data_IF_187110483174
#
_entry.id   IF_187110483174
#
_cell.length_a   1.000
_cell.length_b   1.000
_cell.length_c   1.000
_cell.angle_alpha   90.00
_cell.angle_beta   90.00
_cell.angle_gamma   90.00
#
_symmetry.space_group_name_H-M   'P 1'
#
loop_
_entity.id
_entity.type
_entity.pdbx_description
1 polymer ?
#
# COMPACT_ATOMS: atom_id res chain seq x y z
N UNK A 1 -16.05 -30.95 2.64
CA UNK A 1 -14.38 -30.55 3.36
C UNK A 1 -14.47 -29.43 3.62
N UNK A 2 -14.72 -29.03 4.72
CA UNK A 2 -14.29 -27.71 5.50
C UNK A 2 -13.26 -27.16 5.38
N UNK A 3 -12.63 -26.35 4.34
CA UNK A 3 -11.92 -25.67 4.27
C UNK A 3 -11.24 -24.88 5.35
N UNK A 4 -9.75 -25.15 5.69
CA UNK A 4 -9.69 -24.53 7.28
C UNK A 4 -9.30 -22.73 7.06
N UNK A 5 -9.43 -21.96 7.61
CA UNK A 5 -9.61 -20.66 7.00
C UNK A 5 -8.37 -20.20 6.75
N UNK A 6 -8.07 -19.09 5.36
CA UNK A 6 -6.94 -19.50 4.99
C UNK A 6 -5.91 -18.19 6.53
N UNK A 7 -4.43 -18.83 6.26
CA UNK A 7 -3.55 -18.08 7.05
C UNK A 7 -3.18 -17.12 7.23
N UNK A 8 -3.61 -15.49 7.14
CA UNK A 8 -3.04 -14.36 6.76
C UNK A 8 -1.83 -14.08 7.11
N UNK A 9 -0.83 -14.14 6.89
CA UNK A 9 0.34 -12.57 7.47
C UNK A 9 0.31 -11.52 7.17
N UNK A 10 0.01 -10.65 7.92
CA UNK A 10 0.44 -9.28 7.51
C UNK A 10 1.89 -8.72 8.26
N UNK A 11 2.84 -7.95 7.49
CA UNK A 11 4.09 -6.97 7.59
C UNK A 11 3.03 -5.61 7.72
N UNK A 12 4.00 -5.02 8.61
CA UNK A 12 3.24 -3.97 9.07
C UNK A 12 2.57 -3.72 9.82
N UNK A 13 1.82 -4.52 10.75
CA UNK A 13 1.20 -4.54 11.49
C UNK A 13 0.33 -3.58 12.79
N UNK A 14 1.61 -2.98 12.94
CA UNK A 14 1.95 -1.25 13.83
C UNK A 14 1.75 -0.40 13.00
N UNK A 15 1.53 -0.28 11.76
CA UNK A 15 1.44 0.92 10.60
C UNK A 15 -0.34 1.10 11.03
N UNK A 16 -0.79 2.18 10.15
CA UNK A 16 -1.88 2.59 9.81
C UNK A 16 -3.10 1.53 9.31
N UNK A 17 -2.28 0.90 8.27
CA UNK A 17 -3.70 -0.46 7.44
C UNK A 17 -3.28 -1.06 8.07
N UNK A 18 -2.21 -1.53 9.10
CA UNK A 18 -2.50 -2.88 9.91
C UNK A 18 -3.33 -3.08 10.82
N UNK A 19 -3.50 -1.42 11.68
CA UNK A 19 -5.03 -1.61 12.98
C UNK A 19 -6.03 -1.50 12.24
N UNK A 20 -6.10 -1.29 10.89
CA UNK A 20 -7.61 -1.25 10.20
C UNK A 20 -7.89 -2.56 10.40
N UNK A 21 -6.55 -3.32 9.24
CA UNK A 21 -7.00 -4.83 9.18
C UNK A 21 -7.20 -5.42 9.88
N UNK A 22 -6.10 -5.43 11.36
CA UNK A 22 -6.02 -6.02 12.44
C UNK A 22 -8.07 -5.91 13.02
N UNK A 23 -8.16 -4.80 12.62
CA UNK A 23 -10.30 -5.13 13.50
C UNK A 23 -10.83 -6.08 12.68
N UNK A 24 -10.59 -5.82 11.46
CA UNK A 24 -11.22 -6.66 10.26
C UNK A 24 -11.00 -8.13 10.19
N UNK A 25 -9.84 -8.25 10.24
CA UNK A 25 -9.56 -9.59 10.47
C UNK A 25 -8.39 -10.11 11.77
N UNK A 26 -9.17 -10.06 12.42
CA UNK A 26 -8.25 -10.40 14.33
C UNK A 26 -7.48 -11.82 14.18
N UNK A 27 -8.21 -12.30 13.27
CA UNK A 27 -7.47 -13.82 13.03
C UNK A 27 -5.68 -14.46 12.22
N UNK A 28 -5.78 -13.16 11.58
CA UNK A 28 -4.22 -12.70 10.87
C UNK A 28 -3.50 -12.72 11.62
N UNK A 29 -2.40 -13.44 10.97
CA UNK A 29 -1.39 -12.85 11.98
C UNK A 29 -0.45 -11.57 11.70
N UNK A 30 0.19 -11.06 12.68
CA UNK A 30 0.80 -9.82 13.14
C UNK A 30 1.92 -9.54 13.69
N UNK A 31 3.08 -10.15 13.13
CA UNK A 31 4.28 -9.72 14.30
C UNK A 31 4.83 -8.24 14.09
N UNK A 32 5.24 -8.02 15.29
CA UNK A 32 6.23 -6.83 15.47
C UNK A 32 7.10 -6.87 14.41
N UNK A 33 8.01 -6.27 14.25
CA UNK A 33 9.09 -5.53 13.38
C UNK A 33 10.18 -6.37 14.19
N UNK A 34 10.13 -6.63 16.04
CA UNK A 34 11.23 -6.84 16.55
C UNK A 34 11.26 -8.57 16.25
N UNK A 35 10.35 -9.09 16.27
CA UNK A 35 9.99 -10.29 15.69
C UNK A 35 10.16 -10.64 14.09
N UNK A 36 9.57 -9.88 13.23
CA UNK A 36 9.76 -10.71 11.69
C UNK A 36 10.01 -9.12 11.14
N UNK A 37 11.28 -8.97 11.36
CA UNK A 37 12.22 -8.00 10.74
C UNK A 37 11.86 -7.79 8.88
N UNK A 38 11.61 -7.41 8.32
CA UNK A 38 11.67 -7.82 6.77
C UNK A 38 13.46 -7.63 6.07
N UNK A 39 13.65 -7.28 7.01
CA UNK A 39 15.36 -6.63 6.79
C UNK A 39 16.14 -7.83 6.82
N UNK A 40 15.83 -8.81 7.73
CA UNK A 40 16.62 -9.80 8.03
C UNK A 40 15.38 -11.05 7.76
N UNK A 41 15.95 -11.52 6.77
CA UNK A 41 15.59 -13.21 6.24
C UNK A 41 15.64 -14.17 6.67
N UNK A 42 16.69 -14.01 7.97
CA UNK A 42 16.91 -15.48 8.93
C UNK A 42 16.30 -15.24 10.06
N UNK A 43 15.47 -13.88 10.93
CA UNK A 43 14.59 -14.17 11.73
C UNK A 43 13.42 -14.38 11.08
N UNK A 44 13.04 -13.35 9.54
CA UNK A 44 11.31 -14.05 9.24
C UNK A 44 11.45 -15.38 9.05
N UNK A 45 12.33 -16.13 8.32
CA UNK A 45 11.79 -17.96 8.34
C UNK A 45 12.15 -18.66 9.34
N UNK A 46 12.83 -17.85 10.29
CA UNK A 46 12.92 -18.62 11.82
C UNK A 46 11.28 -18.42 12.66
N UNK A 47 10.86 -17.08 12.52
CA UNK A 47 9.38 -17.01 12.90
C UNK A 47 8.20 -18.05 12.25
N UNK A 48 8.53 -17.99 10.71
CA UNK A 48 7.21 -18.52 10.39
C UNK A 48 7.22 -20.71 9.93
N UNK A 49 8.41 -20.66 10.51
CA UNK A 49 8.79 -22.27 11.27
C UNK A 49 7.69 -22.82 11.98
N UNK A 50 6.92 -23.61 11.30
CA UNK A 50 6.22 -24.83 11.96
C UNK A 50 4.82 -24.10 11.83
N UNK A 51 4.64 -22.61 11.42
CA UNK A 51 3.42 -21.95 11.27
C UNK A 51 2.83 -22.35 9.44
N UNK A 52 1.46 -22.27 9.60
CA UNK A 52 0.97 -22.52 8.05
C UNK A 52 0.46 -21.19 8.05
N UNK A 53 0.78 -20.86 6.57
CA UNK A 53 0.86 -19.11 6.41
C UNK A 53 0.42 -19.68 4.57
N UNK A 54 -0.85 -19.42 4.50
CA UNK A 54 -1.22 -19.27 3.02
C UNK A 54 -0.95 -18.36 1.70
N UNK A 55 -1.08 -17.10 2.55
CA UNK A 55 -1.28 -15.32 2.22
C UNK A 55 -0.32 -14.57 2.82
N UNK A 56 0.46 -13.89 2.27
CA UNK A 56 0.89 -12.66 3.00
C UNK A 56 0.92 -11.29 2.03
N UNK A 57 0.15 -10.96 3.27
CA UNK A 57 -0.30 -9.37 3.39
C UNK A 57 1.32 -8.97 3.65
N UNK A 58 1.81 -7.96 2.50
CA UNK A 58 2.95 -7.42 2.67
C UNK A 58 2.39 -5.52 2.49
N UNK A 59 2.62 -4.90 3.47
CA UNK A 59 2.49 -3.36 4.01
C UNK A 59 3.60 -2.77 4.75
N UNK A 60 4.46 -3.43 5.03
CA UNK A 60 5.81 -3.04 6.29
C UNK A 60 6.20 -2.03 5.00
N UNK A 61 7.04 -1.11 5.07
CA UNK A 61 6.71 0.31 4.20
C UNK A 61 8.01 1.07 5.00
N UNK A 62 8.57 2.02 4.76
CA UNK A 62 9.14 3.47 4.81
C UNK A 62 8.46 4.13 4.21
N UNK A 63 7.61 4.91 4.48
CA UNK A 63 6.67 5.79 3.53
C UNK A 63 6.78 7.13 3.80
N UNK A 64 7.81 7.61 4.52
CA UNK A 64 7.47 9.18 4.78
C UNK A 64 8.95 9.82 3.67
N UNK A 65 8.21 10.63 2.87
CA UNK A 65 9.24 11.18 1.42
C UNK A 65 10.21 11.99 2.01
N UNK A 66 10.17 13.03 3.13
CA UNK A 66 11.31 14.28 3.35
C UNK A 66 12.03 12.77 4.36
N UNK A 67 11.58 12.05 5.31
CA UNK A 67 12.34 11.11 6.04
C UNK A 67 13.09 10.44 4.69
N UNK A 68 12.85 9.82 3.61
CA UNK A 68 13.38 9.38 2.37
C UNK A 68 14.40 10.14 1.85
N UNK A 69 13.90 11.31 1.91
CA UNK A 69 14.93 12.52 0.86
C UNK A 69 16.55 12.16 2.35
N UNK A 70 16.53 12.12 3.33
CA UNK A 70 17.28 12.43 4.66
C UNK A 70 18.12 10.98 4.81
N UNK A 71 17.25 10.13 4.06
CA UNK A 71 17.74 8.83 4.47
C UNK A 71 17.12 7.57 3.39
N UNK A 72 17.50 7.75 2.07
CA UNK A 72 17.37 6.66 1.74
C UNK A 72 18.01 5.60 1.41
N UNK A 73 18.75 5.05 1.97
CA UNK A 73 19.33 3.88 2.45
C UNK A 73 18.45 2.82 2.80
N UNK A 74 17.87 3.76 4.04
CA UNK A 74 16.96 3.18 4.94
C UNK A 74 15.29 2.36 3.91
N UNK A 75 15.28 3.23 2.85
CA UNK A 75 13.82 2.72 2.11
C UNK A 75 14.50 2.12 0.70
N UNK A 76 15.83 1.91 0.64
CA UNK A 76 15.79 0.34 0.02
C UNK A 76 16.28 -0.61 1.06
N UNK A 77 16.66 -0.61 1.86
CA UNK A 77 16.52 -1.44 2.85
C UNK A 77 14.94 -2.37 2.88
N UNK A 78 14.03 -1.41 3.69
CA UNK A 78 13.09 -1.87 3.78
C UNK A 78 11.81 -2.15 3.02
N UNK A 79 12.06 -1.53 1.44
CA UNK A 79 10.85 -1.11 0.94
C UNK A 79 11.24 -2.17 -0.72
N UNK A 80 12.64 -1.98 -0.87
CA UNK A 80 13.25 -2.93 -1.97
C UNK A 80 13.74 -4.17 -1.31
N UNK A 81 14.85 -4.46 -0.47
CA UNK A 81 15.55 -5.48 0.10
C UNK A 81 14.42 -6.18 0.86
N UNK A 82 13.42 -5.23 1.94
CA UNK A 82 12.89 -6.30 2.80
C UNK A 82 11.57 -6.56 1.63
N UNK A 83 11.18 -5.83 0.79
CA UNK A 83 10.38 -6.76 -0.52
C UNK A 83 10.91 -8.10 -1.41
N UNK A 84 12.24 -8.08 -1.51
CA UNK A 84 12.51 -9.07 -1.98
C UNK A 84 12.69 -10.29 -1.22
N UNK A 85 13.29 -10.18 0.15
CA UNK A 85 13.17 -11.03 1.49
C UNK A 85 11.67 -11.61 1.36
N UNK A 86 10.54 -11.06 1.41
CA UNK A 86 9.24 -11.65 1.31
C UNK A 86 8.75 -12.31 0.04
N UNK A 87 9.08 -11.91 -0.85
CA UNK A 87 9.16 -12.60 -2.24
C UNK A 87 9.60 -14.28 -2.31
N UNK A 88 11.09 -14.06 -1.50
CA UNK A 88 12.06 -15.51 -1.38
C UNK A 88 10.80 -16.26 -0.11
N UNK A 89 10.27 -15.73 1.03
CA UNK A 89 9.84 -16.30 2.23
C UNK A 89 8.30 -17.05 1.16
N UNK A 90 7.52 -16.34 0.54
CA UNK A 90 6.52 -16.49 -0.12
C UNK A 90 6.95 -17.88 -1.18
N UNK A 91 7.90 -17.91 -1.93
CA UNK A 91 8.29 -18.54 -2.85
C UNK A 91 8.58 -19.95 -2.21
N UNK A 92 9.42 -19.79 -0.59
CA UNK A 92 9.69 -21.12 -0.20
C UNK A 92 8.77 -21.86 0.35
N UNK A 93 7.21 -20.63 1.21
CA UNK A 93 6.41 -21.74 1.68
C UNK A 93 5.24 -22.01 0.81
N UNK A 94 5.57 -21.77 -0.89
CA UNK A 94 4.62 -21.37 -1.83
C UNK A 94 3.23 -20.66 -1.59
N UNK A 95 3.29 -19.80 -0.34
CA UNK A 95 2.26 -18.68 0.04
C UNK A 95 2.22 -17.60 -1.31
N UNK A 96 0.67 -17.53 -1.30
CA UNK A 96 0.73 -16.17 -2.33
C UNK A 96 0.56 -14.76 -1.61
N UNK A 97 1.71 -13.94 -2.10
CA UNK A 97 2.07 -12.53 -2.07
C UNK A 97 1.00 -11.79 -2.38
N UNK A 98 0.51 -10.74 -1.38
CA UNK A 98 -0.17 -9.67 -1.80
C UNK A 98 0.79 -8.74 -1.32
N UNK A 99 0.73 -7.46 -2.58
CA UNK A 99 2.06 -6.22 -2.14
C UNK A 99 1.29 -4.85 -2.02
N UNK A 100 1.18 -4.04 -0.94
CA UNK A 100 0.21 -2.35 -1.02
C UNK A 100 1.52 -1.85 -1.50
N UNK A 101 1.31 -1.45 -3.08
CA UNK A 101 2.53 -0.59 -3.79
C UNK A 101 1.23 0.62 -3.46
N UNK A 102 2.01 1.91 -3.90
CA UNK A 102 1.55 2.93 -4.04
C UNK A 102 0.83 3.67 -5.67
N UNK A 103 -0.02 4.83 -5.42
CA UNK A 103 -0.93 5.72 -6.90
C UNK A 103 1.00 6.37 -7.26
N UNK A 104 2.09 6.39 -6.60
CA UNK A 104 3.00 7.63 -6.86
C UNK A 104 3.91 6.87 -7.39
N UNK A 105 3.62 5.70 -8.20
CA UNK A 105 4.34 4.65 -9.12
C UNK A 105 4.26 5.47 -10.30
N UNK A 106 2.97 6.30 -10.70
CA UNK A 106 2.17 6.88 -11.64
C UNK A 106 3.44 8.56 -12.12
N UNK A 107 3.68 9.54 -12.85
CA UNK A 107 4.50 10.27 -13.22
C UNK A 107 3.18 11.37 -12.50
N UNK A 108 2.03 11.07 -12.76
CA UNK A 108 1.11 12.43 -11.95
C UNK A 108 0.80 13.82 -12.73
N UNK A 109 1.02 13.47 -14.13
CA UNK A 109 0.34 14.48 -15.09
C UNK A 109 -0.41 14.47 -16.19
N UNK A 110 -1.44 13.23 -15.75
CA UNK A 110 -2.87 12.92 -16.57
C UNK A 110 -4.24 12.41 -15.20
N UNK A 111 -3.71 11.77 -14.07
CA UNK A 111 -5.20 11.19 -13.51
C UNK A 111 -5.30 10.13 -14.27
N UNK A 112 -6.39 9.14 -13.92
CA UNK A 112 -7.29 7.92 -14.38
C UNK A 112 -6.41 6.99 -14.50
N UNK A 113 -5.30 6.82 -13.94
CA UNK A 113 -4.07 5.47 -14.22
C UNK A 113 -5.32 4.30 -14.57
N UNK A 114 -4.32 3.66 -15.27
CA UNK A 114 -4.69 2.47 -15.56
C UNK A 114 -3.87 1.39 -15.16
N UNK A 115 -3.86 -0.03 -14.66
CA UNK A 115 -3.16 -1.09 -14.38
C UNK A 115 -1.94 -0.87 -15.26
N UNK A 116 -2.16 -1.14 -16.46
CA UNK A 116 -1.20 -0.89 -17.74
C UNK A 116 -0.72 -0.13 -17.97
N UNK A 117 -0.74 1.49 -17.53
CA UNK A 117 -0.49 2.72 -17.89
C UNK A 117 0.94 2.43 -17.48
N UNK A 118 2.08 3.01 -18.27
CA UNK A 118 3.47 3.16 -17.84
C UNK A 118 3.97 4.20 -16.40
N UNK A 119 4.65 3.45 -15.91
CA UNK A 119 4.80 3.64 -14.37
C UNK A 119 6.14 4.39 -14.07
N UNK A 120 6.12 6.04 -13.94
CA UNK A 120 7.39 6.73 -14.22
C UNK A 120 7.62 7.42 -12.82
N UNK A 121 7.87 7.15 -12.21
CA UNK A 121 7.84 7.50 -10.19
C UNK A 121 8.77 8.83 -10.05
N UNK A 122 8.40 10.52 -9.83
CA UNK A 122 8.78 11.40 -9.64
C UNK A 122 9.56 11.78 -8.26
N UNK A 123 9.73 10.80 -7.40
CA UNK A 123 10.60 11.35 -6.21
C UNK A 123 10.81 9.46 -5.28
N UNK A 124 12.01 9.95 -4.73
CA UNK A 124 12.54 8.27 -4.06
C UNK A 124 11.81 7.53 -3.24
N UNK A 125 10.92 7.92 -2.94
CA UNK A 125 9.52 7.00 -1.87
C UNK A 125 8.87 5.92 -3.34
N UNK A 126 8.54 6.37 -4.00
CA UNK A 126 7.50 5.61 -5.46
C UNK A 126 8.56 5.38 -5.94
N UNK A 127 10.14 5.89 -6.06
CA UNK A 127 10.69 4.66 -6.66
C UNK A 127 11.47 3.48 -6.08
N UNK A 128 11.45 3.28 -4.89
CA UNK A 128 11.51 2.27 -3.55
C UNK A 128 10.24 1.62 -3.70
N UNK A 129 9.12 2.24 -3.86
CA UNK A 129 8.11 0.92 -3.83
C UNK A 129 7.83 0.75 -5.17
N UNK A 130 7.92 1.00 -6.33
CA UNK A 130 8.45 0.41 -7.70
C UNK A 130 9.57 -1.03 -7.97
N UNK A 131 10.12 -0.04 -7.50
CA UNK A 131 11.95 -1.62 -6.81
C UNK A 131 10.90 -2.76 -6.15
N UNK A 132 10.13 -2.66 -5.10
CA UNK A 132 9.49 -3.85 -4.33
C UNK A 132 8.48 -4.10 -5.64
N UNK A 133 7.68 -3.55 -6.38
CA UNK A 133 6.48 -3.90 -7.27
C UNK A 133 7.61 -4.85 -8.33
N UNK A 134 8.66 -4.53 -8.98
CA UNK A 134 9.37 -5.24 -9.47
C UNK A 134 9.88 -6.74 -9.08
N UNK A 135 10.02 -7.20 -7.93
CA UNK A 135 10.30 -8.11 -7.79
C UNK A 135 8.91 -9.32 -7.16
N UNK A 136 8.49 -8.16 -6.86
CA UNK A 136 7.01 -8.78 -6.50
C UNK A 136 6.37 -9.80 -8.04
N UNK A 137 6.26 -9.14 -9.07
CA UNK A 137 6.00 -9.39 -9.95
C UNK A 137 7.06 -10.63 -10.71
N UNK A 138 8.10 -11.35 -10.34
CA UNK A 138 8.46 -12.84 -10.34
C UNK A 138 8.16 -13.48 -9.75
N UNK A 139 6.90 -13.62 -9.25
CA UNK A 139 5.64 -14.50 -8.70
C UNK A 139 4.47 -14.67 -9.19
N UNK A 140 4.14 -15.64 -10.14
CA UNK A 140 2.78 -15.74 -11.08
C UNK A 140 1.91 -15.61 -9.89
N UNK A 141 1.81 -16.16 -8.73
CA UNK A 141 0.64 -15.88 -7.69
C UNK A 141 0.04 -14.78 -6.70
N UNK A 142 1.06 -13.85 -7.21
CA UNK A 142 1.14 -12.61 -6.54
C UNK A 142 0.13 -11.45 -7.21
N UNK A 143 -0.35 -10.47 -6.13
CA UNK A 143 -1.25 -9.41 -6.44
C UNK A 143 -0.72 -8.00 -5.87
N UNK A 144 -0.61 -7.27 -6.89
CA UNK A 144 0.55 -5.67 -6.26
C UNK A 144 -1.35 -5.03 -6.29
N UNK A 145 -1.28 -4.26 -5.35
CA UNK A 145 -2.19 -3.41 -4.54
C UNK A 145 -1.77 -1.82 -4.83
N UNK A 146 -1.71 -0.77 -6.00
CA UNK A 146 -1.61 0.24 -6.39
C UNK A 146 -2.87 1.15 -5.23
N UNK A 147 -2.69 1.70 -4.43
CA UNK A 147 -3.52 2.88 -3.54
C UNK A 147 -2.80 4.29 -2.56
N UNK A 148 -4.12 4.34 -2.41
CA UNK A 148 -3.35 5.64 -1.56
C UNK A 148 -4.83 5.82 -0.69
N UNK A 149 -4.32 6.17 0.56
CA UNK A 149 -5.10 6.41 1.66
C UNK A 149 -4.47 6.82 2.83
N UNK A 150 -5.42 7.71 4.09
CA UNK A 150 -5.16 8.15 5.08
C UNK A 150 -5.79 7.87 6.50
N UNK A 151 -5.40 8.57 7.85
CA UNK A 151 -6.26 8.27 8.54
C UNK A 151 -7.70 9.31 8.12
N UNK A 152 -8.58 7.82 9.20
CA UNK A 152 -10.02 8.24 9.34
C UNK A 152 -10.46 9.54 9.84
N UNK A 153 -9.45 10.43 9.82
CA UNK A 153 -9.55 11.90 10.20
C UNK A 153 -8.44 12.67 9.40
N UNK A 154 -8.78 13.42 8.72
CA UNK A 154 -8.01 14.67 7.90
C UNK A 154 -7.16 14.89 9.53
N UNK A 155 -5.37 14.66 9.48
CA UNK A 155 -4.68 15.32 10.16
C UNK A 155 -4.18 16.50 10.22
N UNK A 156 -4.70 17.72 9.45
CA UNK A 156 -3.50 18.54 8.95
C UNK A 156 -4.39 19.73 8.60
N UNK A 157 -3.74 21.29 9.06
CA UNK A 157 -5.01 22.49 8.89
C UNK A 157 -4.84 22.74 7.76
N UNK A 158 -3.67 22.18 6.67
CA UNK A 158 -3.64 22.64 5.18
C UNK A 158 -3.87 20.80 4.51
N UNK A 159 -4.27 21.75 2.91
CA UNK A 159 -4.71 20.61 1.89
C UNK A 159 -4.21 21.12 0.39
N UNK A 160 -3.83 20.37 -0.04
CA UNK A 160 -3.38 20.72 -1.84
C UNK A 160 -4.84 20.83 -2.34
N UNK A 161 -4.88 21.95 -2.90
CA UNK A 161 -6.42 22.70 -3.76
C UNK A 161 -6.08 22.15 -5.70
N UNK A 162 -4.83 21.71 -5.58
CA UNK A 162 -4.32 21.64 -7.08
C UNK A 162 -3.72 20.10 -6.96
N UNK A 163 -3.43 19.52 -6.25
CA UNK A 163 -3.28 17.44 -6.27
C UNK A 163 -4.62 16.70 -6.20
N UNK A 164 -4.72 16.26 -7.27
CA UNK A 164 -6.04 15.26 -7.41
C UNK A 164 -4.93 13.90 -7.07
N UNK A 165 -6.47 13.12 -6.69
CA UNK A 165 -6.05 11.98 -5.89
C UNK A 165 -7.03 11.04 -5.58
N UNK A 166 -6.88 9.93 -5.81
CA UNK A 166 -8.29 8.53 -5.69
C UNK A 166 -7.89 8.30 -4.14
N UNK A 167 -7.73 8.83 -3.10
CA UNK A 167 -7.08 8.38 -1.84
C UNK A 167 -8.85 8.30 -1.00
N UNK A 168 -8.83 7.22 -0.26
CA UNK A 168 -9.60 6.82 0.84
C UNK A 168 -9.18 7.10 2.04
N UNK A 169 -10.19 7.02 3.07
CA UNK A 169 -9.88 6.65 4.54
C UNK A 169 -9.11 5.02 4.67
N UNK A 170 -8.26 5.16 6.19
CA UNK A 170 -7.89 3.85 5.71
C UNK A 170 -8.82 2.62 6.00
N UNK A 171 -10.00 2.91 7.05
CA UNK A 171 -11.06 2.09 7.11
C UNK A 171 -11.99 1.45 5.94
N UNK A 172 -12.40 2.12 5.57
CA UNK A 172 -12.31 1.98 3.94
C UNK A 172 -11.26 1.69 3.30
N UNK A 173 -10.30 1.57 2.68
CA UNK A 173 -8.99 0.99 2.02
C UNK A 173 -9.18 -0.33 2.97
N UNK A 174 -8.60 -0.87 4.02
CA UNK A 174 -8.68 -1.73 4.74
C UNK A 174 -9.56 -2.87 4.32
N UNK A 175 -10.67 -2.60 4.18
CA UNK A 175 -11.87 -3.54 3.87
C UNK A 175 -11.66 -4.08 2.39
N UNK A 176 -11.35 -2.98 1.52
CA UNK A 176 -11.35 -2.99 0.50
C UNK A 176 -10.04 -3.77 -0.21
N UNK A 177 -8.70 -4.07 0.73
CA UNK A 177 -7.66 -4.64 0.26
C UNK A 177 -8.10 -5.81 1.02
N UNK A 178 -8.81 -6.25 1.62
CA UNK A 178 -9.18 -7.34 2.58
C UNK A 178 -9.98 -8.46 1.36
N UNK A 179 -11.08 -7.46 0.54
CA UNK A 179 -11.61 -8.13 -0.62
C UNK A 179 -11.19 -8.03 -1.92
N UNK A 180 -9.96 -7.73 -1.99
CA UNK A 180 -8.65 -8.11 -3.06
C UNK A 180 -7.89 -9.37 -2.63
N UNK A 181 -7.67 -9.49 -1.13
CA UNK A 181 -7.00 -10.66 -0.74
C UNK A 181 -7.81 -11.75 -0.96
N UNK A 182 -9.07 -11.70 -0.10
CA UNK A 182 -10.04 -13.05 -0.61
C UNK A 182 -9.95 -13.54 -1.87
N UNK A 183 -10.22 -12.65 -2.90
CA UNK A 183 -10.39 -12.86 -4.23
C UNK A 183 -9.79 -13.65 -5.39
N UNK A 184 -8.31 -14.05 -5.05
CA UNK A 184 -7.83 -14.62 -5.32
C UNK A 184 -6.82 -14.29 -6.83
N UNK A 185 -7.49 -13.15 -7.19
CA UNK A 185 -6.69 -12.14 -8.03
C UNK A 185 -5.32 -11.82 -7.82
N UNK A 186 -4.83 -12.10 -9.21
CA UNK A 186 -3.52 -11.99 -9.87
C UNK A 186 -3.07 -10.49 -10.31
N UNK A 187 -1.78 -10.36 -10.61
CA UNK A 187 -1.32 -9.50 -11.22
C UNK A 187 -1.07 -7.74 -10.53
N UNK A 188 -1.49 -6.88 -10.93
CA UNK A 188 -1.96 -5.32 -10.38
C UNK A 188 -3.54 -4.82 -10.97
N UNK A 189 -3.96 -4.61 -9.31
CA UNK A 189 -5.14 -4.18 -9.29
C UNK A 189 -4.92 -2.97 -8.24
N UNK A 190 -5.51 -1.88 -9.13
CA UNK A 190 -6.52 -0.30 -8.30
C UNK A 190 -7.20 -0.40 -6.89
N UNK A 191 -6.48 0.42 -5.67
CA UNK A 191 -7.91 0.35 -5.07
C UNK A 191 -7.50 1.68 -4.64
N UNK A 192 -8.83 2.33 -4.87
CA UNK A 192 -9.04 3.50 -4.43
C UNK A 192 -10.39 4.21 -4.49
N UNK A 193 -10.80 5.50 -4.56
CA UNK A 193 -12.24 6.35 -4.08
C UNK A 193 -12.00 6.83 -5.46
N UNK A 194 -12.95 7.94 -5.38
CA UNK A 194 -13.43 8.60 -6.62
C UNK A 194 -12.73 9.70 -7.10
N UNK A 195 -11.73 10.07 -7.69
CA UNK A 195 -10.68 11.31 -8.30
C UNK A 195 -11.39 12.73 -7.69
N UNK A 196 -10.99 12.98 -7.00
CA UNK A 196 -10.81 14.96 -6.24
C UNK A 196 -9.25 15.00 -5.78
N UNK A 197 -9.92 16.76 -5.69
CA UNK A 197 -8.50 17.08 -4.57
C UNK A 197 -8.62 16.76 -3.47
N UNK A 198 -7.44 16.91 -2.95
CA UNK A 198 -6.53 16.48 -1.39
C UNK A 198 -7.21 17.60 -0.53
N UNK A 199 -7.90 18.91 -1.16
CA UNK A 199 -8.58 19.35 -0.40
C UNK A 199 -9.99 19.49 -0.08
N UNK A 200 -10.45 18.86 -0.86
CA UNK A 200 -12.15 18.34 -0.95
C UNK A 200 -11.83 16.73 -0.23
N UNK A 201 -11.45 16.02 -0.48
CA UNK A 201 -11.13 15.07 0.27
C UNK A 201 -10.49 15.50 1.73
N UNK A 202 -9.85 16.09 2.02
CA UNK A 202 -10.16 16.72 3.93
C UNK A 202 -11.42 16.92 4.38
N UNK A 203 -12.06 17.98 3.70
CA UNK A 203 -13.01 18.42 3.65
C UNK A 203 -14.66 17.68 3.75
N UNK A 204 -14.34 16.76 2.84
CA UNK A 204 -15.49 15.92 2.90
C UNK A 204 -14.96 14.78 4.52
N UNK A 205 -13.92 14.48 4.72
CA UNK A 205 -13.71 13.36 5.57
C UNK A 205 -13.89 14.25 7.41
N UNK A 206 -13.31 15.49 7.00
CA UNK A 206 -13.42 15.75 8.71
C UNK A 206 -14.02 17.32 8.52
N UNK A 207 -15.78 17.47 8.51
CA UNK A 207 -16.29 18.43 8.18
C UNK A 207 -16.07 19.88 8.83
N UNK A 208 -15.94 19.49 9.97
CA UNK A 208 -15.38 20.49 11.77
C UNK A 208 -14.14 20.78 11.82
N UNK A 209 -13.41 20.27 10.50
CA UNK A 209 -12.29 20.77 10.44
C UNK A 209 -11.95 21.69 9.47
N UNK A 210 -11.65 22.84 9.87
CA UNK A 210 -11.31 24.47 8.73
C UNK A 210 -9.75 23.54 8.11
N UNK A 211 -9.67 23.29 7.18
CA UNK A 211 -8.88 22.83 6.28
C UNK A 211 -7.99 24.37 4.93
N UNK A 212 -7.10 24.69 5.55
CA UNK A 212 -6.64 25.67 4.37
C UNK A 212 -6.31 25.14 3.07
N UNK A 213 -6.74 26.01 1.99
CA UNK A 213 -5.69 25.31 0.85
C UNK A 213 -4.14 25.46 0.62
N UNK A 214 -3.90 24.52 -0.29
CA UNK A 214 -2.33 24.64 0.34
C UNK A 214 -1.55 24.48 -1.71
N UNK A 215 -0.98 24.83 -2.40
CA UNK A 215 -0.54 24.85 -3.60
C UNK A 215 0.77 23.56 -3.53
N UNK A 216 0.62 22.41 -4.61
CA UNK A 216 1.55 22.17 -5.16
C UNK A 216 2.67 22.86 -5.10
N UNK A 217 3.04 23.94 -5.30
CA UNK A 217 3.81 25.04 -6.00
C UNK A 217 4.35 25.23 -4.21
N UNK A 218 3.66 25.39 -3.51
CA UNK A 218 3.89 26.59 -2.29
C UNK A 218 5.00 25.50 -0.96
N UNK A 219 5.74 24.18 -2.01
CA UNK A 219 6.55 22.89 -0.95
C UNK A 219 7.58 22.69 -1.44
N UNK A 220 8.69 22.08 -1.11
CA UNK A 220 10.16 22.36 -1.65
C UNK A 220 10.40 20.87 -2.16
N UNK A 221 9.60 20.13 -2.15
CA UNK A 221 9.77 18.79 -2.13
C UNK A 221 8.60 18.04 -3.56
N UNK A 222 9.06 17.83 -3.90
CA UNK A 222 8.33 16.82 -5.86
C UNK A 222 7.11 16.13 -5.37
N UNK A 223 5.96 16.86 -5.48
CA UNK A 223 4.60 15.85 -5.63
C UNK A 223 3.81 16.10 -7.05
N UNK A 224 3.38 15.15 -7.25
CA UNK A 224 2.85 15.01 -8.53
C UNK A 224 1.17 15.10 -8.57
N UNK A 225 0.78 16.15 -9.83
CA UNK A 225 -0.23 16.52 -9.58
C UNK A 225 -1.54 15.95 -9.39
N UNK A 226 -1.58 14.92 -10.66
CA UNK A 226 -2.63 14.02 -10.64
C UNK A 226 -2.52 12.89 -10.19
N UNK A 227 -2.49 11.96 -9.64
CA UNK A 227 -2.11 10.59 -9.19
C UNK A 227 -3.54 9.46 -9.43
N UNK A 228 -4.75 9.94 -9.55
CA UNK A 228 -5.75 9.44 -9.44
C UNK A 228 -5.69 8.15 -10.25
N UNK A 229 -6.29 7.18 -9.53
CA UNK A 229 -6.43 5.57 -10.06
C UNK A 229 -8.01 5.40 -10.53
N UNK A 230 -7.63 4.99 -12.35
CA UNK A 230 -9.34 4.15 -12.68
C UNK A 230 -9.23 2.72 -11.83
N UNK A 231 -10.29 2.52 -11.14
CA UNK A 231 -10.32 1.37 -10.65
C UNK A 231 -11.75 0.58 -11.07
N UNK A 232 -11.70 0.83 -12.17
CA UNK A 232 -12.81 -0.30 -13.05
C UNK A 232 -12.74 -1.62 -13.29
N UNK A 233 -11.28 -1.75 -13.10
CA UNK A 233 -11.31 -3.03 -12.77
C UNK A 233 -11.67 -4.00 -11.33
N UNK A 234 -11.06 -3.08 -10.11
CA UNK A 234 -11.83 -3.71 -9.12
C UNK A 234 -13.50 -3.95 -8.87
N UNK A 235 -13.90 -3.05 -9.60
CA UNK A 235 -15.47 -2.79 -9.32
C UNK A 235 -16.00 -4.13 -10.11
N UNK A 236 -15.38 -4.12 -11.53
CA UNK A 236 -15.75 -5.44 -11.94
C UNK A 236 -15.58 -7.07 -11.51
N UNK A 237 -14.41 -6.78 -10.93
CA UNK A 237 -14.02 -8.45 -10.46
C UNK A 237 -14.22 -8.75 -9.10
N UNK A 238 -14.65 -7.71 -8.47
CA UNK A 238 -14.70 -7.92 -6.61
C UNK A 238 -16.27 -6.97 -6.55
N UNK A 239 -16.41 -6.39 -7.05
CA UNK A 239 -17.77 -5.51 -6.85
C UNK A 239 -17.60 -3.85 -5.94
N UNK A 240 -18.52 -3.61 -5.70
CA UNK A 240 -18.04 -2.00 -4.42
C UNK A 240 -18.17 -2.44 -2.94
#
# INVERSE_FOLDING_TARGET
>A
MTSQPERLLFTGGSGLLGRAVRRLRPDALFPSSSEFDVTDYSQMAAWVRGRAIDTVLHAAAFTSPPKIDEDPLRALDVNVLGTVNVVRLCKTLNARLVYVSTDYVFRGDRGHYREDDEVLPVNKYAWSKLGGECAVRLLDNALILRTSFGPDEFPYPKAFADQWTSRQAVSVTAGAILRAVDSGLTGVLHVGGPRRTVLDYARALSPALKVEALSVQDVSFSVPADTSLDTTRYRREIGD
#
